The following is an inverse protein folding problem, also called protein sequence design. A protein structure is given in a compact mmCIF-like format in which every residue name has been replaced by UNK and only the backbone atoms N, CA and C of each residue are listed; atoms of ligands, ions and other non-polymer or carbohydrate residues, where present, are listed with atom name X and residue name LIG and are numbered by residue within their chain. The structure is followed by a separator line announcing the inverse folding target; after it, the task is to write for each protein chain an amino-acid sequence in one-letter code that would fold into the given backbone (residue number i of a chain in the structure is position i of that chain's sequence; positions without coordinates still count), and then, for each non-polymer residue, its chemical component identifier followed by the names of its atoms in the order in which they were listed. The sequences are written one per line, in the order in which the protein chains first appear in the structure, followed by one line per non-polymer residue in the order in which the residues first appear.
data_IF_793974077525
#
_entry.id   IF_793974077525
#
_cell.length_a   1.000
_cell.length_b   1.000
_cell.length_c   1.000
_cell.angle_alpha   90.00
_cell.angle_beta   90.00
_cell.angle_gamma   90.00
#
_symmetry.space_group_name_H-M   'P 1'
#
loop_
_entity.id
_entity.type
_entity.pdbx_description
1 polymer ?
#
# COMPACT_ATOMS: atom_id res chain seq x y z
N UNK A 1 9.46 19.07 -19.49
CA UNK A 1 10.00 20.27 -18.37
C UNK A 1 9.41 20.10 -17.11
N UNK A 2 9.93 19.28 -15.53
CA UNK A 2 9.39 19.07 -14.54
C UNK A 2 9.13 20.31 -14.09
N UNK A 3 7.46 20.43 -13.74
CA UNK A 3 6.74 21.50 -12.67
C UNK A 3 7.96 21.78 -11.48
N UNK A 4 8.17 23.68 -11.36
CA UNK A 4 8.86 23.76 -9.88
C UNK A 4 8.12 23.23 -8.65
N UNK A 5 7.34 22.85 -8.60
CA UNK A 5 6.41 22.31 -7.83
C UNK A 5 7.18 20.59 -7.13
N UNK A 6 7.42 19.72 -8.51
CA UNK A 6 8.09 18.90 -8.71
C UNK A 6 9.47 18.75 -8.42
N UNK A 7 9.97 19.62 -9.14
CA UNK A 7 11.25 20.22 -8.73
C UNK A 7 11.69 20.42 -7.04
N UNK A 8 10.78 20.90 -6.56
CA UNK A 8 10.59 21.30 -4.62
C UNK A 8 10.33 19.80 -4.28
N UNK A 9 9.55 19.02 -4.39
CA UNK A 9 9.23 17.77 -4.21
C UNK A 9 10.57 17.47 -3.85
N UNK A 10 11.19 17.01 -5.61
CA UNK A 10 12.55 16.12 -5.32
C UNK A 10 13.56 16.38 -4.83
N UNK A 11 13.79 17.98 -4.40
CA UNK A 11 14.67 18.90 -3.58
C UNK A 11 14.23 18.39 -1.85
N UNK A 12 13.54 18.49 -1.32
CA UNK A 12 12.50 17.96 -0.07
C UNK A 12 13.37 16.03 -0.21
N UNK A 13 13.08 15.81 -1.12
CA UNK A 13 12.93 14.14 -1.06
C UNK A 13 14.39 13.93 -1.05
N UNK A 14 15.73 14.25 -1.75
CA UNK A 14 16.73 14.34 -1.56
C UNK A 14 17.75 14.77 -0.68
N UNK A 15 17.06 15.53 0.41
CA UNK A 15 17.59 15.98 1.32
C UNK A 15 16.76 15.14 2.73
N UNK A 16 15.59 14.23 2.53
CA UNK A 16 15.12 13.51 3.56
C UNK A 16 16.02 11.76 2.98
N UNK A 17 16.83 11.64 1.55
CA UNK A 17 17.16 10.79 1.07
C UNK A 17 18.07 10.05 1.80
N UNK A 18 18.95 10.95 2.38
CA UNK A 18 20.44 10.39 3.17
C UNK A 18 20.44 9.58 4.08
N UNK A 19 18.83 10.40 5.19
CA UNK A 19 18.45 10.13 6.46
C UNK A 19 17.37 8.53 5.93
N UNK A 20 17.07 8.26 4.90
CA UNK A 20 16.10 7.14 4.70
C UNK A 20 17.53 6.30 4.32
N UNK A 21 17.93 6.46 3.65
CA UNK A 21 19.18 5.49 3.32
C UNK A 21 20.19 4.92 4.29
N UNK A 22 19.97 5.85 5.67
CA UNK A 22 20.63 5.37 6.39
C UNK A 22 19.75 4.29 7.25
N UNK A 23 18.98 4.25 7.66
CA UNK A 23 18.09 2.61 7.87
C UNK A 23 18.06 1.88 7.21
N UNK A 24 18.09 1.77 5.77
CA UNK A 24 18.52 0.76 4.80
C UNK A 24 19.95 0.04 4.53
N UNK A 25 20.91 0.65 5.76
CA UNK A 25 22.38 -0.17 5.32
C UNK A 25 22.92 -1.41 5.91
N UNK A 26 21.74 -1.28 7.19
CA UNK A 26 22.20 -2.86 7.44
C UNK A 26 21.33 -3.17 8.11
N UNK A 27 20.58 -4.28 7.08
CA UNK A 27 19.72 -5.09 7.68
C UNK A 27 19.52 -5.44 9.07
N UNK A 28 20.70 -6.35 9.34
CA UNK A 28 21.33 -7.16 10.59
C UNK A 28 21.25 -6.66 12.14
N UNK A 29 21.15 -5.19 11.99
CA UNK A 29 21.34 -4.33 13.10
C UNK A 29 20.62 -3.38 13.56
N UNK A 30 19.52 -3.16 12.81
CA UNK A 30 18.17 -2.12 13.41
C UNK A 30 17.60 -3.08 14.40
N UNK A 31 18.03 -1.80 15.45
CA UNK A 31 16.83 -2.32 16.90
C UNK A 31 15.00 -2.04 16.61
N UNK A 32 14.31 -3.36 16.78
CA UNK A 32 13.40 -2.93 16.89
C UNK A 32 12.67 -1.70 17.13
N UNK A 33 13.56 -1.27 18.12
CA UNK A 33 12.79 -0.05 18.56
C UNK A 33 12.89 0.86 17.86
N UNK A 34 14.04 1.17 16.67
CA UNK A 34 14.52 1.81 15.66
C UNK A 34 13.27 1.79 14.75
N UNK A 35 12.73 0.91 14.30
CA UNK A 35 11.96 0.65 13.44
C UNK A 35 10.49 1.04 13.68
N UNK A 36 10.48 0.77 14.97
CA UNK A 36 9.00 0.97 15.57
C UNK A 36 8.74 3.31 15.80
N UNK A 37 9.92 3.38 16.00
CA UNK A 37 9.90 5.29 16.14
C UNK A 37 10.12 5.58 14.56
N UNK A 38 10.67 4.67 13.49
CA UNK A 38 10.27 4.99 11.92
C UNK A 38 8.77 4.61 11.60
N UNK A 39 8.42 3.70 11.87
CA UNK A 39 7.02 3.34 11.47
C UNK A 39 6.47 4.80 12.29
N UNK A 40 5.71 5.00 13.71
CA UNK A 40 5.41 5.72 13.91
C UNK A 40 5.27 7.08 13.37
N UNK A 41 6.59 7.86 12.73
CA UNK A 41 6.67 8.74 12.70
C UNK A 41 6.23 9.06 10.90
N UNK A 42 6.32 8.10 10.15
CA UNK A 42 5.73 8.35 9.01
C UNK A 42 3.99 7.63 8.88
N UNK A 43 3.63 7.09 9.97
CA UNK A 43 2.31 7.19 10.04
C UNK A 43 1.52 8.67 10.69
N UNK A 44 2.44 9.08 11.81
CA UNK A 44 2.25 10.74 11.93
C UNK A 44 1.90 12.07 10.66
N UNK A 45 2.76 11.40 9.82
CA UNK A 45 2.49 12.42 8.27
C UNK A 45 1.62 11.95 7.60
N UNK A 46 1.20 10.57 7.36
CA UNK A 46 0.37 10.46 6.78
C UNK A 46 -1.33 10.62 7.46
N UNK A 47 -1.32 10.26 8.50
CA UNK A 47 -2.48 11.15 9.08
C UNK A 47 -2.34 12.39 9.19
N UNK A 48 -1.45 13.77 9.55
CA UNK A 48 -1.71 14.99 9.37
C UNK A 48 -2.31 15.48 8.00
N UNK A 49 -0.95 14.59 6.66
CA UNK A 49 -1.43 15.11 5.39
C UNK A 49 -3.03 15.39 5.37
N UNK A 50 -2.82 16.16 4.04
CA UNK A 50 -4.10 16.92 3.15
C UNK A 50 -5.31 15.40 3.08
N UNK A 51 -6.46 15.85 2.99
CA UNK A 51 -7.39 14.81 3.11
C UNK A 51 -8.31 15.36 2.01
N UNK A 52 -8.77 14.62 1.08
CA UNK A 52 -10.02 14.68 -0.11
C UNK A 52 -11.13 15.32 0.67
N UNK A 53 -11.96 16.43 0.59
CA UNK A 53 -13.27 16.77 1.12
C UNK A 53 -13.79 15.88 1.90
N UNK A 54 -14.47 15.56 2.96
CA UNK A 54 -15.88 14.93 3.39
C UNK A 54 -15.19 13.20 3.24
N UNK A 55 -13.84 13.10 3.25
CA UNK A 55 -13.72 11.63 3.42
C UNK A 55 -13.81 11.59 5.01
N UNK A 56 -14.36 10.28 5.15
CA UNK A 56 -14.78 9.28 6.10
C UNK A 56 -13.93 8.13 6.15
N UNK A 57 -13.60 7.58 7.27
CA UNK A 57 -13.17 6.01 7.38
C UNK A 57 -13.89 5.68 8.75
N UNK A 58 -13.65 4.07 8.54
CA UNK A 58 -13.91 3.07 8.80
C UNK A 58 -12.88 2.05 9.64
N UNK A 59 -12.43 1.33 10.61
CA UNK A 59 -11.73 0.29 11.07
C UNK A 59 -12.75 -0.56 10.86
N UNK A 60 -12.10 -2.13 10.47
CA UNK A 60 -12.64 -2.88 10.49
C UNK A 60 -11.93 -4.28 10.46
N UNK A 61 -12.36 -5.71 10.44
CA UNK A 61 -11.66 -6.46 10.03
C UNK A 61 -11.74 -7.04 9.05
N UNK A 62 -11.16 -7.66 7.79
CA UNK A 62 -11.65 -8.11 6.71
C UNK A 62 -10.68 -9.46 6.56
N UNK A 63 -10.84 -10.59 6.46
CA UNK A 63 -10.84 -12.01 6.69
C UNK A 63 -9.88 -12.16 7.82
N UNK A 64 -9.74 -11.28 8.43
CA UNK A 64 -8.89 -11.50 9.78
C UNK A 64 -8.06 -10.56 10.00
N UNK A 65 -7.89 -9.42 8.75
CA UNK A 65 -6.83 -8.57 8.62
C UNK A 65 -7.37 -7.43 8.97
N UNK A 66 -6.86 -6.41 10.29
CA UNK A 66 -7.36 -5.16 10.38
C UNK A 66 -7.07 -4.10 9.48
N UNK A 67 -8.51 -3.61 8.72
CA UNK A 67 -8.12 -2.51 7.48
C UNK A 67 -9.24 -1.75 7.83
N UNK A 68 -8.36 -0.69 6.93
CA UNK A 68 -9.20 0.88 7.04
C UNK A 68 -10.22 1.02 5.77
N UNK A 69 -11.12 1.20 5.79
CA UNK A 69 -12.35 1.72 4.59
C UNK A 69 -11.92 3.12 4.65
N UNK A 70 -12.25 3.41 3.16
CA UNK A 70 -12.19 5.24 2.79
C UNK A 70 -13.15 5.01 2.07
N UNK A 71 -13.76 6.09 2.14
CA UNK A 71 -14.81 6.80 1.40
C UNK A 71 -15.16 7.60 1.38
N UNK A 72 -15.18 8.87 0.40
CA UNK A 72 -15.97 10.47 0.25
C UNK A 72 -17.08 10.29 -0.13
N UNK A 73 -17.88 11.38 -0.22
CA UNK A 73 -19.28 11.82 -0.96
C UNK A 73 -19.39 11.12 -2.64
N UNK A 74 -18.03 10.47 -3.45
CA UNK A 74 -18.09 10.57 -4.45
C UNK A 74 -18.02 8.94 -4.79
N UNK A 75 -17.99 8.69 -3.46
CA UNK A 75 -17.71 6.89 -3.53
C UNK A 75 -18.81 6.01 -3.70
N UNK A 76 -18.48 5.31 -4.83
CA UNK A 76 -19.95 4.23 -4.94
C UNK A 76 -19.75 3.15 -4.27
N UNK A 77 -20.72 2.83 -3.36
CA UNK A 77 -20.05 1.61 -2.22
C UNK A 77 -20.45 0.61 -3.06
N UNK A 78 -20.73 0.39 -3.96
CA UNK A 78 -20.38 -0.83 -5.26
C UNK A 78 -19.27 -0.93 -6.21
N UNK A 79 -18.30 -0.32 -5.88
CA UNK A 79 -16.79 -0.47 -6.51
C UNK A 79 -15.99 0.05 -5.56
N UNK A 80 -15.54 -0.86 -5.44
CA UNK A 80 -14.21 -1.50 -4.69
C UNK A 80 -12.58 -0.92 -4.91
N UNK A 81 -12.00 -0.45 -4.39
CA UNK A 81 -10.40 -0.53 -4.64
C UNK A 81 -9.74 -1.31 -3.48
N UNK A 82 -9.35 -2.45 -3.30
CA UNK A 82 -8.54 -2.85 -2.65
C UNK A 82 -6.69 -2.64 -2.67
N UNK A 83 -6.38 -1.91 -1.84
CA UNK A 83 -5.41 -1.26 -2.59
C UNK A 83 -4.15 -1.94 -1.02
N UNK A 84 -2.83 -1.92 -1.40
CA UNK A 84 -1.62 -2.21 -0.40
C UNK A 84 -0.58 -1.68 -0.63
N UNK A 85 -0.53 -1.17 0.76
CA UNK A 85 0.30 0.37 1.19
C UNK A 85 1.61 -0.17 0.24
N UNK A 86 2.55 0.78 0.08
CA UNK A 86 3.91 0.56 0.16
C UNK A 86 4.80 0.59 0.98
N UNK A 87 5.93 0.51 1.10
CA UNK A 87 7.15 0.33 2.72
C UNK A 87 7.96 -0.95 2.52
N UNK A 88 8.17 -1.80 1.34
CA UNK A 88 9.72 -2.35 1.26
C UNK A 88 9.11 -3.96 2.31
N UNK A 89 7.98 -4.25 2.61
CA UNK A 89 7.46 -5.09 3.70
C UNK A 89 7.47 -4.53 4.87
N UNK A 90 8.40 -3.43 5.55
CA UNK A 90 8.88 -3.54 6.54
C UNK A 90 8.42 -2.29 7.43
N UNK A 91 7.43 -1.51 6.68
CA UNK A 91 7.05 0.05 7.12
C UNK A 91 5.82 0.17 6.55
N UNK A 92 5.42 1.51 6.37
CA UNK A 92 3.96 1.44 5.85
C UNK A 92 2.87 0.93 6.79
N UNK A 93 1.92 1.65 6.74
CA UNK A 93 0.59 1.13 7.30
C UNK A 93 -0.82 1.76 6.57
N UNK A 94 -2.20 1.47 6.75
CA UNK A 94 -2.99 2.24 6.72
C UNK A 94 -3.30 3.89 6.77
N UNK A 95 -2.31 4.25 8.00
CA UNK A 95 -1.88 5.53 8.68
C UNK A 95 -1.23 6.72 8.00
N UNK A 96 -0.21 5.51 7.83
CA UNK A 96 0.93 6.20 6.45
C UNK A 96 0.29 6.70 5.15
N UNK A 97 -0.49 5.98 4.74
CA UNK A 97 -1.17 5.73 3.32
C UNK A 97 -2.26 6.67 3.16
N UNK A 98 -3.29 7.03 4.28
CA UNK A 98 -4.49 7.60 4.32
C UNK A 98 -5.29 8.47 3.80
N UNK A 99 -3.75 10.37 3.55
CA UNK A 99 -3.52 10.70 2.61
C UNK A 99 -4.10 10.84 1.00
N UNK A 100 -3.49 9.73 0.80
CA UNK A 100 -3.26 9.34 -0.56
C UNK A 100 -4.53 8.28 -1.03
N UNK A 101 -4.49 7.73 0.13
CA UNK A 101 -6.44 6.62 -0.66
C UNK A 101 -7.40 7.17 -0.47
N UNK A 102 -7.41 8.52 0.30
CA UNK A 102 -8.64 9.23 0.49
C UNK A 102 -8.78 10.51 -0.68
N UNK A 103 -7.76 10.31 -1.53
CA UNK A 103 -7.59 10.87 -3.01
C UNK A 103 -8.06 10.10 -3.61
N UNK A 104 -7.72 9.03 -3.59
CA UNK A 104 -7.76 8.10 -4.63
C UNK A 104 -9.09 7.55 -4.38
N UNK A 105 -9.71 7.50 -3.21
CA UNK A 105 -11.35 7.26 -2.97
C UNK A 105 -12.42 8.19 -3.82
N UNK A 106 -12.00 9.28 -3.56
CA UNK A 106 -12.32 10.58 -4.24
C UNK A 106 -12.04 10.48 -5.65
N UNK A 107 -11.22 10.11 -6.65
CA UNK A 107 -10.72 10.64 -8.04
C UNK A 107 -11.38 9.44 -8.82
N UNK A 108 -11.36 7.76 -7.89
CA UNK A 108 -12.02 6.81 -8.69
C UNK A 108 -13.67 6.47 -8.24
N UNK A 109 -14.07 7.09 -7.73
CA UNK A 109 -15.30 6.98 -7.02
C UNK A 109 -15.55 5.40 -6.54
N UNK A 110 -14.33 5.28 -5.43
CA UNK A 110 -14.60 3.86 -5.26
C UNK A 110 -14.29 4.01 -3.50
N UNK A 111 -14.83 2.74 -2.80
CA UNK A 111 -14.75 2.68 -1.65
C UNK A 111 -13.10 2.30 -1.42
N UNK A 112 -12.29 2.57 -1.05
CA UNK A 112 -10.70 2.27 -0.50
C UNK A 112 -10.78 0.93 0.59
N UNK A 113 -10.59 0.14 0.23
CA UNK A 113 -9.79 -0.89 1.87
C UNK A 113 -8.60 -0.92 1.31
N UNK A 114 -7.73 -0.60 2.62
CA UNK A 114 -6.27 -0.68 2.63
C UNK A 114 -6.14 -1.45 4.41
N UNK A 115 -5.79 -2.94 3.80
CA UNK A 115 -5.49 -3.68 5.04
C UNK A 115 -3.91 -3.38 5.67
N UNK A 116 -4.00 -3.34 6.84
CA UNK A 116 -3.16 -3.34 7.93
C UNK A 116 -2.11 -4.61 7.51
N UNK A 117 -1.36 -4.84 6.34
CA UNK A 117 -0.84 -6.55 6.81
C UNK A 117 0.63 -6.78 7.15
N UNK A 118 0.49 -7.94 7.57
CA UNK A 118 1.71 -7.90 8.49
C UNK A 118 2.95 -7.86 7.68
N UNK A 119 4.03 -7.10 8.38
CA UNK A 119 5.54 -6.73 8.09
C UNK A 119 6.27 -7.59 8.76
N UNK A 120 7.90 -7.62 8.02
CA UNK A 120 8.64 -7.97 8.76
C UNK A 120 9.28 -6.80 9.33
N UNK A 121 10.36 -7.38 9.74
CA UNK A 121 10.73 -8.57 10.18
C UNK A 121 10.09 -9.49 10.85
N UNK A 122 9.01 -8.92 11.68
CA UNK A 122 8.00 -9.69 12.34
C UNK A 122 7.85 -10.54 12.05
N UNK A 123 7.38 -10.62 11.04
CA UNK A 123 6.50 -12.07 9.88
C UNK A 123 7.14 -11.64 9.09
N UNK A 124 7.84 -12.84 8.62
CA UNK A 124 8.42 -13.96 6.95
C UNK A 124 7.56 -14.03 5.73
N UNK A 125 7.81 -13.90 4.55
CA UNK A 125 6.92 -14.24 3.78
C UNK A 125 7.03 -16.29 4.39
N UNK A 126 5.53 -16.95 3.65
CA UNK A 126 4.60 -15.64 2.87
C UNK A 126 3.65 -15.01 3.87
N UNK A 127 3.63 -14.12 4.86
CA UNK A 127 2.68 -13.82 5.85
C UNK A 127 1.65 -12.74 5.05
N UNK A 128 2.85 -11.98 4.57
CA UNK A 128 2.37 -10.59 3.72
C UNK A 128 1.16 -11.44 2.39
N UNK A 129 1.37 -12.56 1.67
CA UNK A 129 1.10 -12.66 0.60
C UNK A 129 -0.88 -13.43 1.00
N UNK A 130 -0.71 -14.33 2.29
CA UNK A 130 -1.52 -14.85 3.43
C UNK A 130 -2.54 -13.66 3.68
N UNK A 131 -1.96 -12.68 3.85
CA UNK A 131 -3.11 -11.62 4.43
C UNK A 131 -3.86 -10.92 3.63
N UNK A 132 -3.10 -11.15 2.23
CA UNK A 132 -3.28 -10.34 0.71
C UNK A 132 -4.44 -11.28 0.03
N UNK A 133 -4.38 -12.29 0.36
CA UNK A 133 -5.65 -13.29 -0.25
C UNK A 133 -6.56 -13.28 0.75
N UNK A 134 -6.34 -13.20 1.58
CA UNK A 134 -7.58 -13.48 3.16
C UNK A 134 -8.31 -12.30 2.78
N UNK A 135 -8.12 -10.88 2.65
CA UNK A 135 -8.50 -9.59 2.17
C UNK A 135 -9.21 -9.56 0.98
N UNK A 136 -8.59 -10.24 -0.21
CA UNK A 136 -9.63 -10.25 -1.47
C UNK A 136 -11.04 -11.66 -0.77
N UNK A 137 -10.70 -12.71 -0.36
CA UNK A 137 -11.75 -13.60 -0.22
C UNK A 137 -12.57 -12.63 0.56
N UNK A 138 -12.40 -12.00 1.23
CA UNK A 138 -13.31 -11.82 2.44
C UNK A 138 -14.36 -10.47 1.64
N UNK A 139 -13.55 -10.05 0.97
CA UNK A 139 -14.46 -8.98 0.45
C UNK A 139 -15.69 -9.47 -0.19
N UNK A 140 -15.26 -10.67 -1.16
CA UNK A 140 -15.92 -11.30 -1.85
C UNK A 140 -17.21 -12.28 -1.12
N UNK A 141 -16.82 -12.92 -0.03
CA UNK A 141 -17.68 -13.92 0.88
C UNK A 141 -17.70 -13.51 1.96
N UNK A 142 -17.66 -12.25 2.43
CA UNK A 142 -17.95 -11.98 3.84
C UNK A 142 -19.27 -10.55 3.38
N UNK A 143 -18.55 -9.79 2.41
CA UNK A 143 -19.19 -8.74 2.06
C UNK A 143 -19.84 -8.57 0.82
N UNK A 144 -19.91 -9.16 -0.24
CA UNK A 144 -20.61 -9.64 -1.01
C UNK A 144 -20.49 -9.47 -2.23
N UNK A 145 -19.17 -8.78 -2.17
CA UNK A 145 -19.13 -8.57 -3.68
C UNK A 145 -18.08 -9.56 -4.75
N UNK A 146 -18.83 -8.91 -5.87
CA UNK A 146 -18.77 -9.67 -7.34
C UNK A 146 -17.24 -9.35 -7.56
N UNK A 147 -16.20 -10.22 -8.38
CA UNK A 147 -14.98 -9.85 -8.28
C UNK A 147 -14.72 -8.39 -9.48
N UNK A 148 -15.95 -8.21 -10.19
CA UNK A 148 -15.49 -6.78 -11.32
C UNK A 148 -16.01 -6.01 -10.70
N UNK A 149 -16.39 -5.98 -9.24
CA UNK A 149 -16.97 -4.66 -9.04
C UNK A 149 -15.41 -4.17 -7.74
N UNK A 150 -14.21 -5.47 -7.79
CA UNK A 150 -13.27 -5.11 -7.23
C UNK A 150 -12.46 -4.89 -8.41
N UNK A 151 -11.14 -3.69 -7.47
CA UNK A 151 -10.12 -3.48 -8.12
C UNK A 151 -8.83 -3.34 -6.95
N UNK A 152 -7.64 -4.03 -7.48
CA UNK A 152 -6.62 -4.52 -6.52
C UNK A 152 -5.37 -3.16 -6.88
N UNK A 153 -4.65 -3.40 -6.26
CA UNK A 153 -3.47 -2.52 -6.34
C UNK A 153 -2.56 -2.10 -5.28
N UNK A 154 -1.41 -1.00 -5.57
CA UNK A 154 -0.81 -0.29 -4.70
C UNK A 154 0.24 -0.17 -5.08
N UNK A 155 1.24 0.67 -4.53
CA UNK A 155 2.65 1.47 -4.43
C UNK A 155 3.59 0.79 -4.02
N UNK A 156 4.93 0.52 -4.67
CA UNK A 156 5.94 -0.44 -4.30
C UNK A 156 5.90 -1.81 -3.61
N UNK A 157 6.63 -2.10 -3.31
CA UNK A 157 6.32 -3.55 -1.93
C UNK A 157 4.46 -3.81 -2.22
N UNK A 158 3.65 -2.69 -2.23
CA UNK A 158 2.24 -3.27 -2.25
C UNK A 158 1.76 -3.15 -3.48
N UNK A 159 2.25 -2.73 -4.71
CA UNK A 159 1.82 -3.23 -5.87
C UNK A 159 2.78 -4.60 -6.33
N UNK A 160 3.56 -4.83 -5.78
CA UNK A 160 4.53 -6.47 -5.80
C UNK A 160 3.34 -7.40 -5.19
N UNK A 161 2.61 -6.77 -3.91
CA UNK A 161 2.03 -7.63 -3.10
C UNK A 161 0.49 -7.76 -3.72
N UNK A 162 -0.08 -6.94 -4.53
CA UNK A 162 -0.81 -6.97 -5.77
C UNK A 162 -0.53 -8.15 -6.72
N UNK A 163 0.48 -7.98 -7.31
CA UNK A 163 0.71 -9.08 -8.26
C UNK A 163 0.62 -10.52 -7.82
N UNK A 164 1.61 -10.63 -7.01
CA UNK A 164 1.86 -12.35 -6.37
C UNK A 164 0.33 -12.55 -5.97
N UNK A 165 0.04 -11.70 -5.17
CA UNK A 165 -2.01 -11.88 -4.51
C UNK A 165 -2.80 -12.57 -6.17
N UNK A 166 -2.67 -11.67 -7.33
CA UNK A 166 -3.18 -12.19 -8.28
C UNK A 166 -3.27 -13.31 -8.81
N UNK A 167 -1.04 -13.56 -9.01
CA UNK A 167 -0.72 -14.90 -9.05
C UNK A 167 -1.34 -16.21 -8.27
N UNK A 168 -1.17 -15.75 -7.32
CA UNK A 168 -1.84 -16.67 -6.34
C UNK A 168 -3.27 -17.30 -6.41
N UNK A 169 -4.13 -16.01 -6.25
CA UNK A 169 -5.67 -16.29 -6.82
C UNK A 169 -6.01 -17.02 -7.89
N UNK A 170 -5.12 -16.87 -8.81
CA UNK A 170 -5.06 -17.93 -10.15
C UNK A 170 -4.55 -19.29 -9.95
N UNK A 171 -3.53 -19.48 -9.69
CA UNK A 171 -2.68 -20.86 -8.89
C UNK A 171 -4.23 -21.61 -7.77
N UNK A 172 -4.95 -20.83 -7.06
CA UNK A 172 -5.95 -21.56 -6.46
C UNK A 172 -7.17 -21.63 -7.34
N UNK A 173 -7.23 -21.15 -8.48
CA UNK A 173 -8.39 -20.84 -9.84
C UNK A 173 -10.29 -19.85 -8.78
N UNK A 174 -9.55 -19.26 -8.04
CA UNK A 174 -10.09 -18.09 -7.54
C UNK A 174 -10.43 -16.87 -8.65
N UNK A 175 -11.67 -16.40 -8.99
CA UNK A 175 -11.73 -15.28 -9.87
C UNK A 175 -11.05 -14.42 -9.47
N UNK A 176 -10.98 -13.47 -10.43
CA UNK A 176 -10.00 -12.23 -10.23
C UNK A 176 -10.40 -11.13 -10.52
N UNK A 177 -9.85 -10.05 -9.88
CA UNK A 177 -10.18 -9.03 -9.76
C UNK A 177 -11.14 -8.27 -11.05
N UNK A 178 -11.42 -7.03 -11.39
CA UNK A 178 -11.79 -6.38 -12.23
C UNK A 178 -10.71 -5.61 -13.37
N UNK A 179 -9.39 -5.02 -12.52
CA UNK A 179 -8.92 -4.43 -12.90
C UNK A 179 -7.21 -4.66 -12.00
N UNK A 180 -6.31 -4.19 -12.13
CA UNK A 180 -5.38 -3.64 -11.66
C UNK A 180 -4.58 -2.36 -11.65
N UNK A 181 -4.05 -1.75 -10.50
CA UNK A 181 -3.93 -0.62 -10.73
C UNK A 181 -2.16 -0.38 -9.82
N UNK A 182 -1.32 0.22 -10.42
CA UNK A 182 0.20 -0.63 -9.62
C UNK A 182 0.92 0.69 -10.18
N UNK A 183 1.39 1.62 -8.57
CA UNK A 183 1.92 3.07 -9.03
C UNK A 183 3.47 2.53 -8.41
N UNK A 184 4.54 2.49 -9.19
CA UNK A 184 5.85 2.18 -8.90
C UNK A 184 6.04 0.81 -8.76
N UNK A 185 5.66 -0.14 -9.44
CA UNK A 185 5.47 -1.50 -8.29
C UNK A 185 7.39 -1.94 -8.23
N UNK A 186 7.21 -2.78 -7.00
CA UNK A 186 8.88 -3.35 -6.99
C UNK A 186 8.32 -4.81 -7.55
N UNK A 187 8.20 -4.54 -9.20
CA UNK A 187 7.44 -5.89 -10.00
C UNK A 187 8.96 -6.86 -9.83
N UNK A 188 10.31 -6.41 -9.75
CA UNK A 188 11.47 -7.34 -9.56
C UNK A 188 12.34 -7.50 -8.15
N UNK A 189 11.78 -8.35 -6.90
CA UNK A 189 12.68 -8.37 -5.84
C UNK A 189 14.19 -8.59 -6.37
N UNK A 190 14.43 -9.09 -7.11
CA UNK A 190 15.87 -9.52 -7.31
C UNK A 190 16.42 -8.57 -7.49
N UNK A 191 16.54 -7.36 -7.77
CA UNK A 191 17.15 -5.98 -7.82
C UNK A 191 17.90 -6.15 -9.09
N UNK A 192 18.16 -6.60 -9.99
CA UNK A 192 18.52 -7.08 -11.14
C UNK A 192 18.37 -5.99 -12.28
N UNK A 193 16.95 -5.05 -12.27
CA UNK A 193 16.89 -3.97 -12.72
C UNK A 193 18.02 -2.93 -12.76
N UNK A 194 18.26 -2.51 -14.28
CA UNK A 194 18.93 -1.88 -14.51
C UNK A 194 18.58 -0.08 -14.01
N UNK A 195 17.14 0.02 -13.96
CA UNK A 195 16.76 1.20 -12.97
C UNK A 195 17.14 2.00 -11.71
N UNK A 196 17.63 0.39 -11.12
CA UNK A 196 18.03 0.53 -9.69
C UNK A 196 19.42 1.01 -9.58
N UNK A 197 20.36 1.12 -10.82
CA UNK A 197 21.57 2.01 -10.50
C UNK A 197 21.47 3.15 -11.15
N UNK A 198 20.37 3.51 -11.59
CA UNK A 198 20.02 5.48 -11.79
C UNK A 198 19.36 5.97 -10.31
N UNK A 199 19.58 4.93 -9.72
CA UNK A 199 18.56 5.82 -8.44
C UNK A 199 19.65 7.21 -7.66
N UNK A 200 20.65 6.98 -8.15
CA UNK A 200 21.69 8.08 -7.68
C UNK A 200 22.00 8.70 -8.59
N UNK A 201 21.28 8.98 -9.39
CA UNK A 201 21.66 10.12 -10.38
C UNK A 201 20.66 10.93 -10.06
#
# INVERSE_FOLDING_TARGET
MISKEAQKSIQRYKKYASFISSFYRTPSEISNWRVGLFRWFIDLQGTIGPKAKGTVKEEIMLGGVRTLKVSTPNSDPKRVFLYYHGGGYSMGSPKSHFSLVSYLADITGTTVYIPDYRLGPENKYPAQLDDGVKTYNALINDFGYSPNQIAIGGDSAGGNLALITLLKLKDLNIDLPSSVALLSPWADPSGSGESLSLIHI
#
